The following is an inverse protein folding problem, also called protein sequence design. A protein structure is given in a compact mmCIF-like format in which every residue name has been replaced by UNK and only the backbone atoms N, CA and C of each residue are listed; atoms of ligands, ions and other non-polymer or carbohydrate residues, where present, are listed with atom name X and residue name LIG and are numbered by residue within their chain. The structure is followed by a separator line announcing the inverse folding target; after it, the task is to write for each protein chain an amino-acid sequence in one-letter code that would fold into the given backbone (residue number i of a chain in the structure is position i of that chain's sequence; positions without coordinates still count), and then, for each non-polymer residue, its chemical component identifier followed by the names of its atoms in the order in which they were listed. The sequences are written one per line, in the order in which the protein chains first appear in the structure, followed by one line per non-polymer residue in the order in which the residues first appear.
data_IF_961504404786
#
_entry.id   IF_961504404786
#
_cell.length_a   1.000
_cell.length_b   1.000
_cell.length_c   1.000
_cell.angle_alpha   90.00
_cell.angle_beta   90.00
_cell.angle_gamma   90.00
#
_symmetry.space_group_name_H-M   'P 1'
#
loop_
_entity.id
_entity.type
_entity.pdbx_description
1 polymer ?
#
# COMPACT_ATOMS: atom_id res chain seq x y z
N UNK A 1 -5.94 -26.32 34.36
CA UNK A 1 -6.10 -24.94 33.73
C UNK A 1 -4.87 -24.67 32.73
N UNK A 2 -5.41 -25.13 31.74
CA UNK A 2 -4.66 -25.14 30.16
C UNK A 2 -4.74 -23.91 29.90
N UNK A 3 -2.88 -23.24 30.15
CA UNK A 3 -2.80 -21.78 29.37
C UNK A 3 -2.89 -21.80 28.09
N UNK A 4 -4.11 -21.03 27.56
CA UNK A 4 -3.93 -21.10 26.04
C UNK A 4 -3.14 -20.55 25.89
N UNK A 5 -1.92 -21.00 25.05
CA UNK A 5 -0.53 -19.83 24.52
C UNK A 5 -1.31 -19.39 23.15
N UNK A 6 -1.57 -18.16 23.57
CA UNK A 6 -1.33 -16.76 22.80
C UNK A 6 -0.31 -16.81 21.72
N UNK A 7 -0.55 -17.35 19.89
CA UNK A 7 0.48 -16.79 19.45
C UNK A 7 0.76 -15.99 19.18
N UNK A 8 1.81 -14.69 19.52
CA UNK A 8 2.36 -13.46 19.23
C UNK A 8 2.01 -13.21 17.75
N UNK A 9 1.05 -12.02 17.82
CA UNK A 9 0.90 -11.45 16.60
C UNK A 9 1.59 -10.97 15.84
N UNK A 10 1.80 -11.72 14.82
CA UNK A 10 2.97 -11.39 13.69
C UNK A 10 2.97 -9.74 13.71
N UNK A 11 4.67 -9.44 13.72
CA UNK A 11 4.84 -8.02 13.73
C UNK A 11 4.50 -7.23 12.17
N UNK A 12 3.93 -6.51 12.07
CA UNK A 12 3.18 -5.28 10.76
C UNK A 12 3.94 -4.57 11.11
N UNK A 13 3.67 -3.86 9.27
CA UNK A 13 4.41 -3.05 9.14
C UNK A 13 3.52 -2.75 7.75
N UNK A 14 3.20 -1.42 7.67
CA UNK A 14 2.73 -0.46 6.28
C UNK A 14 3.89 0.27 5.60
N UNK A 15 3.88 -0.21 4.20
CA UNK A 15 4.32 0.50 3.10
C UNK A 15 2.96 1.29 2.43
N UNK A 16 3.11 2.79 2.21
CA UNK A 16 1.98 3.53 1.53
C UNK A 16 2.52 4.10 0.17
N UNK A 17 2.07 4.03 -0.95
CA UNK A 17 2.80 4.68 -2.05
C UNK A 17 2.05 5.70 -2.57
N UNK A 18 3.02 6.75 -2.27
CA UNK A 18 2.56 7.92 -2.62
C UNK A 18 3.22 9.14 -3.47
N UNK A 19 3.72 8.14 -4.54
CA UNK A 19 4.65 8.88 -5.83
C UNK A 19 3.67 9.63 -7.25
N UNK A 20 2.69 9.48 -6.92
CA UNK A 20 1.77 9.50 -7.95
C UNK A 20 1.89 11.20 -7.93
N UNK A 21 2.18 11.57 -9.49
CA UNK A 21 1.89 13.47 -9.30
C UNK A 21 0.77 13.42 -9.99
N UNK A 22 -0.31 12.81 -10.10
CA UNK A 22 -1.58 12.78 -10.83
C UNK A 22 -1.73 13.97 -11.61
N UNK A 23 -1.16 13.52 -13.03
CA UNK A 23 -0.64 14.24 -14.26
C UNK A 23 -2.05 14.89 -14.88
N UNK A 24 -3.23 13.70 -14.87
CA UNK A 24 -4.90 13.98 -15.27
C UNK A 24 -5.69 14.92 -14.32
N UNK A 25 -5.19 14.98 -13.51
CA UNK A 25 -6.33 16.29 -12.39
C UNK A 25 -5.28 17.26 -12.49
N UNK A 26 -4.37 17.44 -14.02
CA UNK A 26 -3.99 19.23 -14.23
C UNK A 26 -3.29 19.89 -12.89
N UNK A 27 -3.29 19.26 -12.07
CA UNK A 27 -2.37 20.17 -10.55
C UNK A 27 -1.64 20.25 -10.33
N UNK A 28 -0.82 21.12 -9.94
CA UNK A 28 0.75 21.19 -9.15
C UNK A 28 0.71 20.71 -8.19
N UNK A 29 -0.38 20.33 -7.59
CA UNK A 29 -0.34 20.00 -5.91
C UNK A 29 -0.62 17.97 -6.30
N UNK A 30 0.87 17.43 -5.40
CA UNK A 30 0.03 15.84 -4.76
C UNK A 30 -0.78 15.17 -5.09
N UNK A 31 -1.20 14.29 -5.87
CA UNK A 31 -2.28 12.98 -5.90
C UNK A 31 -2.81 13.46 -4.55
N UNK A 32 -2.70 12.84 -3.78
CA UNK A 32 -2.69 12.39 -2.35
C UNK A 32 -2.61 13.94 -1.59
N UNK A 33 -2.81 14.77 -1.82
CA UNK A 33 -2.92 15.91 -1.06
C UNK A 33 -4.24 16.65 -1.84
N UNK A 34 -5.01 16.10 -2.57
CA UNK A 34 -6.40 16.62 -2.93
C UNK A 34 -7.16 16.05 -2.10
N UNK A 35 -8.08 17.07 -1.50
CA UNK A 35 -9.19 16.62 -0.44
C UNK A 35 -10.33 15.84 -0.72
N UNK A 36 -10.79 15.63 0.35
CA UNK A 36 -12.22 14.39 0.05
C UNK A 36 -12.71 14.81 1.27
N UNK A 37 -14.02 15.79 1.77
CA UNK A 37 -14.60 15.76 2.52
C UNK A 37 -13.30 16.74 3.67
N UNK A 38 -12.59 17.61 3.18
CA UNK A 38 -12.05 18.77 4.07
C UNK A 38 -10.55 17.91 4.33
N UNK A 39 -10.19 16.79 4.11
CA UNK A 39 -8.82 16.19 3.87
C UNK A 39 -8.26 15.74 3.05
N UNK A 40 -6.77 15.77 2.80
CA UNK A 40 -6.11 14.92 1.98
C UNK A 40 -6.47 13.46 2.09
N UNK A 41 -6.46 13.20 0.70
CA UNK A 41 -7.10 11.37 0.54
C UNK A 41 -5.64 10.42 1.35
N UNK A 42 -4.64 10.99 1.30
CA UNK A 42 -3.32 10.15 2.18
C UNK A 42 -3.76 10.44 3.71
N UNK A 43 -4.05 11.13 4.57
CA UNK A 43 -5.15 11.19 5.74
C UNK A 43 -6.09 9.76 5.97
N UNK A 44 -6.89 9.61 4.75
CA UNK A 44 -7.88 8.21 5.03
C UNK A 44 -6.91 7.15 5.05
N UNK A 45 -5.88 6.83 4.27
CA UNK A 45 -5.25 5.63 4.14
C UNK A 45 -4.40 5.18 5.43
N UNK A 46 -3.93 6.46 5.81
CA UNK A 46 -3.12 6.73 7.29
C UNK A 46 -3.30 6.13 8.06
N UNK A 47 -4.99 6.80 8.29
CA UNK A 47 -6.01 6.82 9.15
C UNK A 47 -6.20 4.92 9.53
N UNK A 48 -6.47 4.33 8.58
CA UNK A 48 -6.49 3.02 8.22
C UNK A 48 -5.10 1.99 8.81
N UNK A 49 -4.51 2.69 7.81
CA UNK A 49 -2.35 2.02 8.46
C UNK A 49 -2.41 2.07 10.04
N UNK A 50 -2.87 3.27 10.73
CA UNK A 50 -2.58 3.44 12.54
C UNK A 50 -3.43 2.54 12.96
N UNK A 51 -4.95 2.38 12.59
CA UNK A 51 -5.80 1.36 12.99
C UNK A 51 -5.67 -0.09 13.30
N UNK A 52 -4.39 -0.53 12.09
CA UNK A 52 -4.05 -1.79 12.45
C UNK A 52 -2.98 -2.10 13.54
N UNK A 53 -2.56 -0.91 13.77
CA UNK A 53 -1.56 -0.71 15.17
C UNK A 53 -0.18 -1.54 14.84
N UNK A 54 0.69 -1.16 13.63
CA UNK A 54 1.92 -1.34 12.88
C UNK A 54 2.98 -1.04 13.61
N UNK A 55 4.16 -1.67 13.75
CA UNK A 55 5.07 -1.60 14.41
C UNK A 55 6.36 0.09 13.27
N UNK A 56 5.81 -0.04 12.31
CA UNK A 56 6.13 0.95 11.04
C UNK A 56 5.25 1.27 10.14
N UNK A 57 5.14 2.58 9.75
CA UNK A 57 4.54 2.82 8.91
C UNK A 57 5.42 3.97 8.17
N UNK A 58 5.84 3.77 6.64
CA UNK A 58 6.67 3.68 5.69
C UNK A 58 5.93 4.57 4.60
N UNK A 59 6.32 6.25 3.99
CA UNK A 59 5.48 6.62 2.90
C UNK A 59 6.46 6.96 1.97
N UNK A 60 6.24 6.35 0.96
CA UNK A 60 7.01 6.53 -0.31
C UNK A 60 6.45 7.55 -1.25
N UNK A 61 6.90 8.85 -1.08
CA UNK A 61 6.78 9.98 -1.31
C UNK A 61 7.80 10.17 -2.76
N UNK A 62 6.86 11.14 -4.03
CA UNK A 62 7.83 11.60 -4.90
C UNK A 62 8.69 12.65 -4.91
N UNK A 63 9.67 13.22 -6.18
CA UNK A 63 10.69 14.06 -5.95
C UNK A 63 10.01 15.43 -5.11
N UNK A 64 8.81 15.77 -5.42
CA UNK A 64 8.19 17.13 -5.26
C UNK A 64 7.52 17.04 -3.94
N UNK A 65 7.96 16.77 -2.77
CA UNK A 65 7.12 15.93 -1.74
C UNK A 65 6.74 17.21 -0.63
N UNK A 66 7.57 17.99 -0.32
CA UNK A 66 7.90 19.47 0.59
C UNK A 66 6.74 19.07 1.59
N UNK A 67 5.43 19.54 0.46
CA UNK A 67 4.15 19.70 1.51
C UNK A 67 3.28 18.85 2.03
N UNK A 68 3.80 17.31 1.25
CA UNK A 68 3.04 15.73 1.97
C UNK A 68 4.07 15.76 2.92
N UNK A 69 5.14 16.01 2.94
CA UNK A 69 6.24 15.90 4.43
C UNK A 69 6.01 15.95 5.63
N UNK A 70 5.66 17.48 5.23
CA UNK A 70 5.69 18.93 6.54
C UNK A 70 3.98 18.37 6.49
N UNK A 71 3.00 18.28 5.86
CA UNK A 71 1.47 17.96 6.67
C UNK A 71 1.43 16.65 7.40
N UNK A 72 2.29 15.43 6.83
CA UNK A 72 1.93 14.02 8.02
C UNK A 72 3.31 14.47 8.47
N UNK A 73 4.22 15.27 8.99
CA UNK A 73 5.62 14.94 10.13
C UNK A 73 5.17 14.54 11.24
N UNK A 74 6.01 12.68 11.96
CA UNK A 74 5.70 12.46 12.80
C UNK A 74 4.21 11.34 12.53
N UNK A 75 3.55 11.41 11.51
CA UNK A 75 2.93 9.97 11.50
C UNK A 75 3.24 9.14 10.56
N UNK A 76 4.45 8.94 9.99
CA UNK A 76 4.75 7.64 8.77
C UNK A 76 6.30 8.29 8.82
N UNK A 77 7.81 7.13 8.24
CA UNK A 77 8.95 7.53 8.11
C UNK A 77 8.50 7.61 6.62
N UNK A 78 9.24 8.70 6.10
CA UNK A 78 9.34 8.85 4.71
C UNK A 78 10.38 8.61 3.92
N UNK A 79 9.97 8.33 2.59
CA UNK A 79 11.13 7.67 2.09
C UNK A 79 10.79 8.56 0.53
N UNK A 80 12.04 8.90 -0.05
CA UNK A 80 12.04 9.04 -1.66
C UNK A 80 11.97 8.16 -2.64
N UNK A 81 11.05 8.10 -3.63
CA UNK A 81 11.43 7.90 -4.93
C UNK A 81 11.38 8.77 -6.17
N UNK A 82 13.03 9.23 -6.04
CA UNK A 82 13.84 10.19 -7.10
C UNK A 82 12.91 9.91 -8.86
N UNK A 83 13.66 8.14 -8.92
CA UNK A 83 13.23 8.08 -10.31
C UNK A 83 11.79 7.36 -10.43
N UNK A 84 10.63 7.45 -11.33
CA UNK A 84 9.40 6.90 -11.01
C UNK A 84 9.76 5.76 -12.34
N UNK A 85 10.29 4.27 -11.83
CA UNK A 85 10.34 3.45 -12.52
C UNK A 85 9.30 2.45 -11.89
N UNK A 86 8.02 2.95 -11.71
CA UNK A 86 6.75 1.85 -11.32
C UNK A 86 7.04 1.33 -10.24
N UNK A 87 5.48 0.59 -10.08
CA UNK A 87 4.95 0.16 -8.24
C UNK A 87 5.77 -0.35 -7.51
N UNK A 88 6.47 -1.24 -8.16
CA UNK A 88 8.04 -2.44 -7.51
C UNK A 88 9.05 -1.43 -7.13
N UNK A 89 9.37 -0.33 -7.78
CA UNK A 89 10.36 -0.17 -7.66
C UNK A 89 10.05 1.13 -6.52
N UNK A 90 8.75 1.83 -6.19
CA UNK A 90 8.46 2.55 -5.40
C UNK A 90 8.63 1.27 -4.24
N UNK A 91 8.10 0.45 -4.06
CA UNK A 91 7.91 -0.63 -2.65
C UNK A 91 9.11 -0.62 -2.42
N UNK A 92 10.13 -0.81 -3.29
CA UNK A 92 11.84 -1.05 -3.40
C UNK A 92 12.71 -0.20 -2.54
N UNK A 93 12.00 1.41 -2.30
CA UNK A 93 12.46 2.56 -1.99
C UNK A 93 12.29 2.30 -0.20
N UNK A 94 11.67 1.05 0.28
CA UNK A 94 11.13 1.18 1.72
C UNK A 94 12.23 0.11 2.59
N UNK A 95 13.10 -0.58 1.68
CA UNK A 95 13.82 -1.70 1.93
C UNK A 95 14.65 -0.81 2.91
N UNK A 96 15.46 -0.26 3.09
CA UNK A 96 15.84 0.34 3.98
C UNK A 96 15.47 0.46 5.59
N UNK A 97 14.74 1.31 5.53
CA UNK A 97 13.15 2.00 6.41
C UNK A 97 12.84 0.63 7.34
N UNK A 98 13.27 -0.31 6.33
CA UNK A 98 12.53 -1.77 6.75
C UNK A 98 13.37 -2.82 7.10
N UNK A 99 14.72 -2.46 6.95
CA UNK A 99 15.97 -3.13 7.33
C UNK A 99 15.69 -3.94 8.91
N UNK A 100 15.99 -4.75 8.92
CA UNK A 100 15.66 -5.80 10.75
C UNK A 100 14.36 -6.19 10.84
N UNK A 101 12.99 -5.66 10.33
CA UNK A 101 11.58 -5.64 10.11
C UNK A 101 12.12 -7.59 9.46
N UNK A 102 10.96 -7.88 10.40
CA UNK A 102 10.62 -9.39 10.38
C UNK A 102 9.53 -9.50 10.64
N UNK A 103 8.42 -9.71 9.90
CA UNK A 103 7.36 -9.77 9.86
C UNK A 103 6.17 -9.33 8.60
N UNK A 104 4.92 -9.17 8.69
CA UNK A 104 4.11 -8.98 7.58
C UNK A 104 4.09 -7.34 7.16
N UNK A 105 3.92 -7.14 5.82
CA UNK A 105 4.10 -6.23 5.15
C UNK A 105 2.31 -5.96 4.91
N UNK A 106 2.26 -4.80 4.78
CA UNK A 106 0.56 -4.19 3.62
C UNK A 106 1.54 -3.22 2.86
N UNK A 107 1.06 -2.78 1.63
CA UNK A 107 1.58 -1.82 0.84
C UNK A 107 -0.12 -1.75 -0.13
N UNK A 108 0.16 -0.82 0.68
CA UNK A 108 -1.55 0.43 0.31
C UNK A 108 -0.96 1.54 -0.76
N UNK A 109 -2.08 1.85 -1.54
CA UNK A 109 -1.80 3.19 -2.15
C UNK A 109 -2.06 4.55 -1.56
N UNK A 110 -1.45 5.74 -1.63
CA UNK A 110 -2.20 6.56 -0.69
C UNK A 110 -3.31 7.30 -1.46
N UNK A 111 -3.95 7.02 -2.36
CA UNK A 111 -5.17 7.48 -3.38
C UNK A 111 -5.93 6.26 -3.28
N UNK A 112 -6.04 5.71 -2.35
CA UNK A 112 -7.32 4.52 -1.92
C UNK A 112 -8.12 5.20 -0.68
N UNK A 113 -8.57 6.41 -0.57
CA UNK A 113 -9.50 6.73 0.35
C UNK A 113 -10.36 5.71 1.03
N UNK A 114 -10.65 5.14 0.43
CA UNK A 114 -12.07 4.18 0.93
C UNK A 114 -11.83 2.73 1.55
N UNK A 115 -10.99 2.65 1.35
CA UNK A 115 -10.08 1.19 1.97
C UNK A 115 -10.52 1.05 3.36
N UNK A 116 -10.97 0.10 3.99
CA UNK A 116 -11.09 0.02 5.70
C UNK A 116 -10.49 -0.92 5.99
N UNK A 117 -10.34 -1.12 7.41
CA UNK A 117 -8.99 -1.75 8.18
C UNK A 117 -9.27 -3.12 8.21
N UNK A 118 -11.05 -3.56 8.48
CA UNK A 118 -11.42 -4.55 8.56
C UNK A 118 -11.12 -5.63 7.14
N UNK A 119 -11.38 -5.23 5.93
CA UNK A 119 -10.53 -5.41 4.85
C UNK A 119 -9.45 -5.89 4.97
N UNK A 120 -8.51 -5.01 5.70
CA UNK A 120 -6.71 -5.67 5.56
C UNK A 120 -6.71 -6.85 6.44
N UNK A 121 -7.62 -6.46 7.72
CA UNK A 121 -7.56 -7.56 8.41
C UNK A 121 -7.79 -9.29 8.05
N UNK A 122 -9.02 -9.06 7.17
CA UNK A 122 -9.14 -10.15 6.70
C UNK A 122 -8.46 -11.27 5.40
N UNK A 123 -7.85 -10.07 4.70
CA UNK A 123 -6.28 -10.57 3.96
C UNK A 123 -5.43 -11.08 4.79
N UNK A 124 -4.51 -10.77 5.80
CA UNK A 124 -4.19 -11.02 7.02
C UNK A 124 -4.62 -12.57 7.05
N UNK A 125 -5.59 -12.29 7.76
CA UNK A 125 -6.63 -13.94 7.98
C UNK A 125 -6.15 -15.03 7.04
N UNK A 126 -6.93 -14.79 5.73
CA UNK A 126 -6.48 -15.77 4.78
C UNK A 126 -5.29 -15.67 4.23
N UNK A 127 -4.39 -15.05 3.80
CA UNK A 127 -3.04 -15.55 3.69
C UNK A 127 -2.18 -16.23 5.03
N UNK A 128 -3.29 -16.28 6.04
CA UNK A 128 -2.41 -17.26 6.91
C UNK A 128 -2.73 -18.74 6.54
N UNK A 129 -4.23 -18.38 6.80
CA UNK A 129 -4.95 -19.92 6.47
C UNK A 129 -4.42 -20.54 4.80
N UNK A 130 -4.44 -19.91 4.08
CA UNK A 130 -3.76 -20.31 3.06
C UNK A 130 -2.28 -20.72 2.30
N UNK A 131 -1.61 -20.26 3.53
CA UNK A 131 -0.27 -20.20 3.68
C UNK A 131 0.39 -19.32 2.64
N UNK A 132 -0.47 -18.63 1.65
CA UNK A 132 -0.16 -17.81 0.97
C UNK A 132 1.64 -17.29 1.16
N UNK A 133 2.84 -16.59 0.26
CA UNK A 133 3.49 -15.61 -0.07
C UNK A 133 3.01 -14.52 -0.28
N UNK A 134 1.92 -14.47 -0.63
CA UNK A 134 1.17 -12.95 -1.41
C UNK A 134 -0.36 -13.02 -1.38
N UNK A 135 -1.35 -12.07 -0.56
CA UNK A 135 -2.20 -11.90 -0.87
C UNK A 135 -2.72 -10.34 -1.56
N UNK A 136 -3.56 -10.64 -2.36
CA UNK A 136 -3.95 -9.48 -3.26
C UNK A 136 -5.46 -8.75 -2.88
N UNK A 137 -5.55 -7.41 -2.71
CA UNK A 137 -7.06 -7.22 -3.30
C UNK A 137 -7.33 -6.81 -4.08
N UNK A 138 -8.36 -7.22 -4.87
CA UNK A 138 -8.98 -7.53 -6.44
C UNK A 138 -10.19 -7.35 -6.60
N UNK A 139 -10.65 -6.45 -7.34
CA UNK A 139 -12.35 -6.27 -7.94
C UNK A 139 -12.94 -6.74 -9.36
N UNK A 140 -13.72 -7.03 -9.24
CA UNK A 140 -14.58 -7.53 -10.74
C UNK A 140 -14.77 -6.28 -11.24
N UNK A 141 -14.29 -5.22 -11.09
CA UNK A 141 -14.91 -3.73 -12.20
C UNK A 141 -13.44 -3.87 -13.10
N UNK A 142 -13.98 -3.32 -14.26
CA UNK A 142 -12.53 -2.86 -14.70
C UNK A 142 -12.04 -1.76 -14.50
N UNK A 143 -10.72 -2.20 -14.06
CA UNK A 143 -9.32 -0.82 -13.21
C UNK A 143 -8.31 -0.98 -13.86
N UNK A 144 -7.31 -0.20 -14.22
CA UNK A 144 -6.03 -0.51 -15.17
C UNK A 144 -5.09 -1.28 -14.17
N UNK A 145 -5.29 -2.57 -14.82
CA UNK A 145 -4.39 -3.59 -14.35
C UNK A 145 -5.27 -4.91 -13.87
N UNK A 146 -4.84 -6.11 -14.85
CA UNK A 146 -5.36 -7.10 -14.54
C UNK A 146 -4.61 -8.02 -14.59
N UNK A 147 -5.33 -8.95 -13.11
CA UNK A 147 -4.60 -10.20 -12.64
C UNK A 147 -4.69 -11.24 -13.92
N UNK A 148 -4.14 -11.64 -14.31
CA UNK A 148 -3.49 -13.20 -14.82
C UNK A 148 -3.22 -13.98 -13.84
N UNK A 149 -3.90 -15.12 -14.21
CA UNK A 149 -3.92 -16.45 -13.00
C UNK A 149 -3.49 -17.55 -14.05
N UNK A 150 -2.87 -18.37 -13.45
CA UNK A 150 -2.73 -20.38 -14.03
C UNK A 150 -3.86 -20.93 -14.23
N UNK A 151 -3.60 -22.00 -14.26
CA UNK A 151 -4.86 -22.80 -14.68
C UNK A 151 -5.62 -23.67 -13.57
N UNK A 152 -4.64 -23.34 -12.26
CA UNK A 152 -5.61 -23.75 -10.90
C UNK A 152 -5.84 -22.34 -10.04
N UNK A 153 -5.82 -20.92 -10.92
CA UNK A 153 -6.46 -19.97 -10.16
C UNK A 153 -5.38 -19.10 -9.55
N UNK A 154 -4.05 -19.71 -9.42
CA UNK A 154 -3.34 -18.84 -8.47
C UNK A 154 -2.94 -17.32 -9.54
N UNK A 155 -2.32 -16.50 -8.60
CA UNK A 155 -1.93 -14.92 -9.46
C UNK A 155 -0.36 -15.38 -9.80
N UNK A 156 -0.41 -15.22 -11.09
CA UNK A 156 0.73 -15.67 -11.98
C UNK A 156 1.71 -13.93 -12.21
N UNK A 157 0.55 -13.17 -12.68
CA UNK A 157 1.28 -11.69 -12.94
C UNK A 157 -0.38 -10.67 -13.18
N UNK A 158 0.16 -9.37 -12.66
CA UNK A 158 -0.21 -8.19 -12.55
C UNK A 158 0.35 -7.59 -13.94
N UNK A 159 -0.85 -7.46 -14.95
CA UNK A 159 -0.05 -6.84 -16.07
C UNK A 159 -0.86 -5.17 -16.03
N UNK A 160 -0.01 -4.08 -16.53
CA UNK A 160 -0.51 -2.74 -16.10
C UNK A 160 -1.63 -2.85 -17.57
N UNK A 161 -2.34 -1.60 -17.37
CA UNK A 161 -2.73 -1.43 -18.85
C UNK A 161 -2.25 -0.80 -20.18
N UNK A 162 -0.61 -0.44 -19.46
CA UNK A 162 -0.06 0.14 -20.44
C UNK A 162 0.66 -0.82 -21.25
N UNK A 163 0.86 -1.87 -20.77
CA UNK A 163 1.23 -3.39 -21.04
C UNK A 163 0.72 -4.46 -21.60
N UNK A 164 -0.64 -4.03 -21.80
CA UNK A 164 -1.44 -5.08 -22.00
C UNK A 164 -1.75 -4.73 -23.24
N UNK A 165 -0.84 -5.98 -24.34
CA UNK A 165 -1.36 -5.83 -25.41
C UNK A 165 -2.78 -6.10 -25.90
N UNK A 166 -3.72 -5.29 -26.73
CA UNK A 166 -4.78 -6.28 -27.17
C UNK A 166 -4.79 -7.94 -27.78
N UNK A 167 -5.19 -8.43 -27.79
CA UNK A 167 -5.41 -9.94 -28.03
C UNK A 167 -7.16 -10.02 -27.58
#
# INVERSE_FOLDING_TARGET
KGSVMVEPQPQLAVVILATGQGTRMKSRRAKVMHEIAGKPMLDYVLRVAERLEPQRIVTVVGKDSEEVEAYFEGRTEFVRQLNQKGTGHAVLQARKALENFSGEIYVLYGDTPLLCAETLRGMVSKKRISGASLTLLSTKRRLPGLLQRDQEGFVERIIESTDATTE
#
